data_IF_964702234640
#
_entry.id   IF_964702234640
#
_cell.length_a   1.000
_cell.length_b   1.000
_cell.length_c   1.000
_cell.angle_alpha   90.00
_cell.angle_beta   90.00
_cell.angle_gamma   90.00
#
_symmetry.space_group_name_H-M   'P 1'
#
loop_
_entity.id
_entity.type
_entity.pdbx_description
1 polymer ?
#
# COMPACT_ATOMS: atom_id res chain seq x y z
N UNK A 1 -24.48 -11.20 -11.56
CA UNK A 1 -23.80 -12.43 -10.67
C UNK A 1 -23.19 -11.95 -9.07
N UNK A 2 -22.23 -10.72 -9.15
CA UNK A 2 -21.76 -9.63 -7.97
C UNK A 2 -22.91 -9.66 -6.88
N UNK A 3 -23.93 -8.67 -7.18
CA UNK A 3 -25.19 -8.50 -7.03
C UNK A 3 -25.43 -9.57 -5.97
N UNK A 4 -25.66 -10.57 -6.69
CA UNK A 4 -26.43 -11.77 -5.78
C UNK A 4 -25.52 -12.77 -4.90
N UNK A 5 -24.12 -12.31 -5.38
CA UNK A 5 -22.73 -12.83 -4.63
C UNK A 5 -23.08 -12.15 -2.81
N UNK A 6 -23.25 -10.67 -3.07
CA UNK A 6 -23.30 -9.91 -2.16
C UNK A 6 -24.71 -10.21 -1.14
N UNK A 7 -25.76 -10.63 -1.92
CA UNK A 7 -27.05 -10.84 -1.07
C UNK A 7 -27.25 -12.02 -0.46
N UNK A 8 -26.60 -13.00 -1.08
CA UNK A 8 -26.78 -14.18 -0.84
C UNK A 8 -25.23 -14.72 0.35
N UNK A 9 -24.44 -13.94 0.77
CA UNK A 9 -22.99 -13.98 1.79
C UNK A 9 -23.36 -13.00 2.46
N UNK A 10 -23.42 -13.25 4.13
CA UNK A 10 -22.98 -12.00 5.04
C UNK A 10 -21.83 -11.88 5.29
N UNK A 11 -21.78 -10.45 5.07
CA UNK A 11 -20.31 -9.77 5.35
C UNK A 11 -19.99 -9.96 6.88
N UNK A 12 -18.81 -10.70 6.49
CA UNK A 12 -17.81 -10.92 7.59
C UNK A 12 -16.25 -9.91 7.57
N UNK A 13 -16.40 -9.14 7.38
CA UNK A 13 -15.62 -7.66 7.13
C UNK A 13 -14.78 -7.71 8.03
N UNK A 14 -13.29 -7.65 8.63
CA UNK A 14 -12.51 -7.38 9.55
C UNK A 14 -11.53 -6.50 9.65
N UNK A 15 -11.25 -5.71 9.84
CA UNK A 15 -10.29 -4.36 9.41
C UNK A 15 -8.69 -5.39 9.86
N UNK A 16 -7.84 -4.90 9.17
CA UNK A 16 -6.68 -6.01 8.83
C UNK A 16 -5.78 -4.98 10.47
N UNK A 17 -6.02 -4.34 10.95
CA UNK A 17 -5.51 -3.89 12.48
C UNK A 17 -6.59 -2.67 12.83
N UNK A 18 -6.62 -2.57 14.15
CA UNK A 18 -7.34 -1.26 15.06
C UNK A 18 -6.68 0.07 14.55
N UNK A 19 -7.25 1.33 14.29
CA UNK A 19 -7.64 2.59 14.21
C UNK A 19 -6.73 2.63 15.46
N UNK A 20 -6.45 2.71 16.41
CA UNK A 20 -6.19 3.35 17.82
C UNK A 20 -4.61 2.37 18.11
N UNK A 21 -4.13 1.44 17.29
CA UNK A 21 -3.53 1.06 16.99
C UNK A 21 -1.96 2.03 17.10
N UNK A 22 -0.71 1.70 17.30
CA UNK A 22 0.26 2.50 17.14
C UNK A 22 0.88 2.43 15.64
N UNK A 23 2.02 3.18 15.02
CA UNK A 23 1.80 2.97 13.88
C UNK A 23 2.81 1.64 13.76
N UNK A 24 4.15 1.44 14.25
CA UNK A 24 4.42 0.15 14.17
C UNK A 24 3.72 -0.60 14.31
N UNK A 25 2.98 -1.15 14.87
CA UNK A 25 1.65 -2.33 15.45
C UNK A 25 0.82 -2.20 13.86
N UNK A 26 0.50 -1.14 13.61
CA UNK A 26 -0.64 -1.15 12.06
C UNK A 26 0.13 -1.89 11.23
N UNK A 27 1.59 -1.43 10.75
CA UNK A 27 2.42 -1.60 10.11
C UNK A 27 2.97 -3.15 10.26
N UNK A 28 3.31 -4.15 11.26
CA UNK A 28 3.23 -5.35 11.71
C UNK A 28 2.21 -5.85 11.08
N UNK A 29 0.69 -5.64 11.70
CA UNK A 29 -0.38 -5.97 10.78
C UNK A 29 -0.21 -6.62 9.57
N UNK A 30 -0.14 -5.64 8.82
CA UNK A 30 -0.46 -5.59 7.51
C UNK A 30 1.24 -6.54 6.62
N UNK A 31 2.16 -6.04 7.26
CA UNK A 31 3.24 -7.16 7.22
C UNK A 31 2.86 -8.24 7.44
N UNK A 32 2.57 -8.58 8.25
CA UNK A 32 2.61 -10.21 8.42
C UNK A 32 1.14 -10.60 7.67
N UNK A 33 -0.20 -10.01 8.21
CA UNK A 33 -1.50 -10.31 7.67
C UNK A 33 -1.22 -10.25 6.13
N UNK A 34 -1.20 -9.34 5.27
CA UNK A 34 -1.07 -9.12 4.10
C UNK A 34 0.10 -9.87 3.38
N UNK A 35 1.21 -9.31 3.76
CA UNK A 35 2.70 -9.71 2.82
C UNK A 35 3.67 -11.45 3.20
N UNK A 36 2.78 -11.51 4.94
CA UNK A 36 3.32 -12.82 5.28
C UNK A 36 4.63 -12.67 5.62
N UNK A 37 5.44 -11.79 5.88
CA UNK A 37 6.43 -10.98 6.43
C UNK A 37 6.53 -11.60 7.63
N UNK A 38 7.57 -12.01 8.65
CA UNK A 38 7.94 -12.59 9.72
C UNK A 38 7.26 -11.11 10.60
N UNK A 39 8.41 -9.92 10.66
CA UNK A 39 8.57 -8.46 10.88
C UNK A 39 8.74 -7.44 10.62
N UNK A 40 8.83 -6.61 11.20
CA UNK A 40 9.21 -4.69 10.09
C UNK A 40 10.14 -4.14 10.47
N UNK A 41 11.25 -3.79 10.10
CA UNK A 41 12.65 -3.17 10.46
C UNK A 41 12.46 -1.45 10.15
N UNK A 42 13.22 -0.80 10.94
CA UNK A 42 13.24 0.65 10.85
C UNK A 42 14.28 1.31 10.37
N UNK A 43 14.53 1.77 9.30
CA UNK A 43 15.95 2.66 8.98
C UNK A 43 16.00 3.64 9.94
N UNK A 44 17.17 4.54 10.59
CA UNK A 44 17.24 5.84 11.53
C UNK A 44 16.55 6.73 10.85
N UNK A 45 16.41 7.25 9.53
CA UNK A 45 15.39 8.13 9.50
C UNK A 45 14.10 7.88 9.63
N UNK A 46 13.74 6.77 9.13
CA UNK A 46 11.97 5.88 9.19
C UNK A 46 12.21 5.94 10.72
N UNK A 47 13.18 6.05 11.72
CA UNK A 47 12.94 6.29 13.31
C UNK A 47 12.81 7.38 13.46
N UNK A 48 13.34 8.51 12.67
CA UNK A 48 13.29 9.55 12.89
C UNK A 48 11.85 10.29 12.66
N UNK A 49 11.34 9.54 11.40
CA UNK A 49 10.13 10.33 11.37
C UNK A 49 8.60 9.78 11.71
N UNK A 50 9.05 8.23 12.33
CA UNK A 50 8.15 7.82 13.66
C UNK A 50 7.89 8.98 14.71
N UNK A 51 9.06 9.59 15.53
CA UNK A 51 9.06 10.48 16.26
C UNK A 51 7.92 11.95 15.84
N UNK A 52 8.05 12.13 14.40
CA UNK A 52 7.80 13.28 13.89
C UNK A 52 6.19 13.53 14.05
N UNK A 53 5.72 12.03 13.27
CA UNK A 53 4.60 11.62 13.01
C UNK A 53 3.53 11.58 14.80
N UNK A 54 4.58 11.04 15.61
CA UNK A 54 3.88 11.02 17.15
C UNK A 54 3.75 12.42 17.72
N UNK A 55 4.70 13.19 17.34
CA UNK A 55 4.70 14.66 17.68
C UNK A 55 3.35 15.77 16.97
N UNK A 56 3.30 15.05 16.20
CA UNK A 56 2.45 16.17 15.43
C UNK A 56 1.16 15.10 15.65
N UNK A 57 0.87 14.32 16.28
CA UNK A 57 -0.54 13.76 16.55
C UNK A 57 -1.33 13.24 15.24
N UNK A 58 -0.29 12.31 14.64
CA UNK A 58 -0.62 11.57 13.19
C UNK A 58 -0.67 10.50 13.11
N UNK A 59 -0.49 9.76 14.79
CA UNK A 59 0.09 8.47 15.21
C UNK A 59 -1.71 7.28 14.91
N UNK A 60 -2.89 8.07 14.54
CA UNK A 60 -3.87 7.73 14.64
C UNK A 60 -4.46 7.68 12.97
N UNK A 61 -3.43 8.38 11.61
CA UNK A 61 -3.70 7.96 10.45
C UNK A 61 -3.75 6.89 10.27
N UNK A 62 -4.41 6.28 9.31
CA UNK A 62 -4.21 4.66 8.43
C UNK A 62 -2.78 5.02 7.69
N UNK A 63 -2.63 3.61 7.23
CA UNK A 63 -1.31 3.48 6.86
C UNK A 63 -1.48 3.17 5.39
N UNK A 64 -0.78 3.33 3.77
CA UNK A 64 -0.91 3.21 2.71
C UNK A 64 0.67 2.56 2.33
N UNK A 65 1.04 1.42 2.43
CA UNK A 65 2.10 0.95 2.22
C UNK A 65 2.69 1.21 0.64
N UNK A 66 3.79 1.70 0.60
CA UNK A 66 4.52 2.29 -0.80
C UNK A 66 5.70 1.05 -0.72
N UNK A 67 5.37 -0.13 -1.49
CA UNK A 67 6.93 -1.04 -1.82
C UNK A 67 6.31 -1.82 -2.99
N UNK A 68 7.65 -2.27 -3.59
CA UNK A 68 7.57 -2.80 -4.85
C UNK A 68 6.27 -3.33 -5.53
N UNK A 69 5.67 -3.25 -6.92
CA UNK A 69 4.75 -4.23 -6.89
C UNK A 69 5.16 -5.52 -7.23
N UNK A 70 6.43 -6.06 -7.79
CA UNK A 70 6.94 -7.11 -8.55
C UNK A 70 7.06 -8.10 -7.22
N UNK A 71 7.16 -7.75 -5.75
CA UNK A 71 7.04 -8.91 -4.94
C UNK A 71 6.30 -8.59 -3.92
N UNK A 72 6.20 -9.84 -2.79
CA UNK A 72 5.58 -9.41 -1.49
C UNK A 72 6.34 -8.89 -0.42
N UNK A 73 7.83 -8.96 -0.64
CA UNK A 73 8.78 -8.50 0.14
C UNK A 73 8.73 -7.03 -0.28
N UNK A 74 9.99 -6.43 0.05
CA UNK A 74 10.44 -5.12 -0.41
C UNK A 74 11.86 -5.24 -0.85
N UNK A 75 12.11 -6.42 -1.44
CA UNK A 75 13.19 -6.49 -2.84
C UNK A 75 12.25 -7.16 -4.14
N UNK A 76 12.80 -6.06 -5.13
CA UNK A 76 11.56 -6.54 -6.30
C UNK A 76 12.26 -7.97 -7.18
N UNK A 77 13.32 -8.46 -6.82
CA UNK A 77 13.65 -9.85 -7.16
C UNK A 77 13.35 -11.10 -6.40
N UNK A 78 12.78 -11.02 -5.52
CA UNK A 78 12.56 -12.18 -4.73
C UNK A 78 10.87 -12.84 -5.01
N UNK A 79 10.68 -12.95 -6.26
CA UNK A 79 9.46 -13.25 -6.65
C UNK A 79 8.40 -14.48 -6.24
N UNK A 80 6.85 -14.55 -6.10
CA UNK A 80 6.19 -15.78 -5.98
C UNK A 80 5.93 -15.26 -4.69
N UNK A 81 5.74 -16.19 -3.24
CA UNK A 81 5.88 -16.42 -2.02
C UNK A 81 6.43 -16.61 -0.94
N UNK A 82 7.24 -15.74 -1.22
CA UNK A 82 8.43 -15.58 0.13
C UNK A 82 7.98 -15.88 1.37
N UNK A 83 8.80 -16.35 2.18
CA UNK A 83 8.38 -16.49 3.94
C UNK A 83 9.87 -16.39 4.54
N UNK A 84 9.68 -16.08 5.83
CA UNK A 84 11.22 -15.12 6.69
C UNK A 84 11.49 -13.94 6.17
N UNK A 85 10.76 -13.42 6.12
CA UNK A 85 11.47 -11.99 5.95
C UNK A 85 11.08 -10.77 6.47
N UNK A 86 11.76 -9.88 6.73
CA UNK A 86 11.29 -8.48 7.04
C UNK A 86 11.39 -7.56 6.15
N UNK A 87 10.23 -6.37 6.53
CA UNK A 87 10.03 -5.61 5.57
C UNK A 87 10.97 -4.55 6.42
N UNK A 88 11.78 -3.73 5.30
CA UNK A 88 12.26 -2.63 5.68
C UNK A 88 11.72 -1.27 5.36
N UNK A 89 10.87 -0.54 6.31
CA UNK A 89 10.43 1.03 6.39
C UNK A 89 12.10 1.84 5.82
N UNK A 90 12.16 2.61 4.95
CA UNK A 90 12.93 3.12 4.66
C UNK A 90 13.27 4.74 5.27
N UNK A 91 11.45 5.42 5.21
CA UNK A 91 10.97 6.19 5.49
C UNK A 91 9.58 6.59 5.36
N UNK A 92 9.19 7.39 6.13
CA UNK A 92 7.39 7.86 5.80
C UNK A 92 7.55 9.06 5.08
N UNK A 93 6.57 8.97 4.42
CA UNK A 93 5.73 10.07 3.82
C UNK A 93 4.04 10.66 4.09
N UNK A 94 4.20 12.13 4.12
CA UNK A 94 2.83 12.54 4.85
C UNK A 94 1.91 13.13 4.17
N UNK A 95 0.99 12.35 3.76
CA UNK A 95 -0.11 12.57 2.91
C UNK A 95 -1.53 13.70 3.85
N UNK A 96 -1.28 14.19 4.67
CA UNK A 96 -2.10 14.41 5.55
C UNK A 96 -3.47 15.62 4.75
N UNK A 97 -3.28 15.56 4.50
CA UNK A 97 -4.48 16.25 3.31
C UNK A 97 -5.51 14.96 2.85
N UNK A 98 -5.15 14.17 2.26
CA UNK A 98 -5.76 13.02 1.87
C UNK A 98 -5.95 11.87 3.19
N UNK A 99 -5.53 12.39 4.52
CA UNK A 99 -5.51 11.41 6.01
C UNK A 99 -5.31 10.19 5.76
N UNK A 100 -3.51 10.19 5.43
CA UNK A 100 -2.97 9.25 5.76
C UNK A 100 -1.60 8.93 5.75
N UNK A 101 -0.62 8.50 6.10
CA UNK A 101 0.78 8.15 6.25
C UNK A 101 1.00 7.04 5.69
N UNK A 102 2.26 7.21 4.30
CA UNK A 102 3.22 6.57 3.76
C UNK A 102 4.61 5.77 3.82
N UNK A 103 4.63 4.36 4.65
CA UNK A 103 5.23 3.69 4.63
C UNK A 103 6.46 3.73 3.60
N UNK A 104 7.62 3.57 3.33
CA UNK A 104 7.84 3.77 1.80
C UNK A 104 9.12 2.17 2.19
N UNK A 105 8.79 1.12 2.18
CA UNK A 105 9.72 0.37 1.91
C UNK A 105 10.28 -0.11 0.64
N UNK A 106 11.89 -0.30 0.71
CA UNK A 106 12.72 -0.73 0.08
C UNK A 106 12.79 0.15 -1.29
N UNK A 107 13.34 -0.05 -2.32
CA UNK A 107 13.90 1.24 -3.32
C UNK A 107 12.23 1.13 -4.50
N UNK A 108 11.62 2.36 -4.19
CA UNK A 108 10.61 2.64 -4.81
C UNK A 108 10.57 4.18 -6.07
N UNK A 109 10.40 4.08 -6.80
CA UNK A 109 10.21 4.73 -7.97
C UNK A 109 8.82 5.64 -7.84
N UNK A 110 8.75 7.03 -7.65
CA UNK A 110 7.68 7.13 -7.69
C UNK A 110 6.83 7.66 -9.08
N UNK A 111 5.54 7.64 -9.13
CA UNK A 111 4.74 7.27 -10.05
C UNK A 111 5.69 8.89 -11.52
N UNK A 112 6.62 8.71 -12.58
CA UNK A 112 6.62 9.42 -13.23
C UNK A 112 5.54 10.47 -13.67
N UNK A 113 5.53 11.18 -13.97
CA UNK A 113 5.01 12.19 -14.48
C UNK A 113 3.79 11.90 -15.68
N UNK A 114 2.74 12.06 -15.14
CA UNK A 114 1.41 12.12 -16.24
C UNK A 114 2.41 12.61 -18.05
N UNK A 115 1.66 11.97 -18.51
CA UNK A 115 1.75 12.61 -20.11
C UNK A 115 0.86 13.90 -20.20
N UNK A 116 1.01 14.97 -20.91
CA UNK A 116 0.42 16.33 -20.89
C UNK A 116 -0.96 15.77 -21.83
N UNK A 117 -1.06 14.67 -22.69
CA UNK A 117 -2.37 13.96 -23.29
C UNK A 117 -2.39 12.60 -22.38
N UNK A 118 -3.29 12.45 -21.49
CA UNK A 118 -3.75 11.18 -20.69
C UNK A 118 -3.83 10.36 -21.66
N UNK A 119 -3.64 8.62 -21.82
CA UNK A 119 -3.95 7.61 -22.47
C UNK A 119 -5.45 7.06 -22.69
N UNK A 120 -6.09 7.79 -21.53
CA UNK A 120 -7.58 7.59 -20.94
C UNK A 120 -8.53 8.38 -22.21
N UNK A 121 -7.82 9.63 -22.71
CA UNK A 121 -8.35 10.54 -24.01
C UNK A 121 -8.77 9.71 -25.26
N UNK A 122 -7.77 8.69 -25.49
CA UNK A 122 -7.71 7.70 -26.84
C UNK A 122 -8.21 6.59 -26.30
N UNK A 123 -8.44 5.67 -24.64
CA UNK A 123 -9.20 4.40 -25.13
C UNK A 123 -10.39 4.82 -24.95
N UNK A 124 -11.47 3.45 -25.73
CA UNK A 124 -12.41 3.22 -25.97
C UNK A 124 -13.06 1.93 -26.35
N UNK A 125 -14.28 1.24 -25.38
CA UNK A 125 -14.77 0.31 -26.29
C UNK A 125 -15.56 0.45 -27.65
N UNK A 126 -15.69 -0.37 -28.29
CA UNK A 126 -16.71 -0.25 -29.75
C UNK A 126 -17.85 -1.03 -29.41
N UNK A 127 -18.60 -1.03 -30.26
CA UNK A 127 -20.13 -1.74 -30.09
C UNK A 127 -20.00 -2.96 -30.03
N UNK A 128 -18.85 -3.93 -30.18
CA UNK A 128 -18.65 -5.35 -30.09
C UNK A 128 -17.98 -5.52 -28.89
N UNK A 129 -18.05 -4.41 -27.76
CA UNK A 129 -17.14 -4.79 -26.80
C UNK A 129 -15.40 -5.07 -27.11
N UNK A 130 -15.39 -4.61 -27.97
CA UNK A 130 -13.53 -4.49 -28.27
C UNK A 130 -12.50 -3.09 -27.74
N UNK A 131 -11.53 -2.66 -27.35
CA UNK A 131 -10.88 -1.79 -26.91
C UNK A 131 -10.24 -1.58 -27.71
N UNK A 132 -10.05 -0.73 -28.03
CA UNK A 132 -9.64 0.69 -28.80
C UNK A 132 -8.76 1.74 -28.13
N UNK A 133 -7.34 1.68 -28.63
CA UNK A 133 -6.24 2.92 -27.97
C UNK A 133 -5.58 2.74 -26.74
N UNK A 134 -5.45 1.44 -26.56
CA UNK A 134 -4.37 1.05 -25.47
C UNK A 134 -2.65 0.74 -25.86
N UNK A 135 -2.69 1.52 -26.99
CA UNK A 135 -1.46 1.26 -27.69
C UNK A 135 -1.65 2.00 -28.90
#
# INVERSE_FOLDING_TARGET
KVVNAIANNPTNFTPTYDWNDTIENKLKAIAQKIYGAKDVEFTPKATADLKKIYKMGFDKMPICMAKTQYSLTDNPKIIGKPTDFNLTVREFEFATGAGFIIPVCGEMMRMPGLPQVPSAEAIDVDANGKIKGLF
#
